data_IF_993787639980
#
_entry.id   IF_993787639980
#
_cell.length_a   1.000
_cell.length_b   1.000
_cell.length_c   1.000
_cell.angle_alpha   90.00
_cell.angle_beta   90.00
_cell.angle_gamma   90.00
#
_symmetry.space_group_name_H-M   'P 1'
#
loop_
_entity.id
_entity.type
_entity.pdbx_description
1 polymer ?
#
# COMPACT_ATOMS: atom_id res chain seq x y z
N UNK A 1 -12.40 -20.66 -31.82
CA UNK A 1 -12.68 -19.92 -30.89
C UNK A 1 -12.42 -20.37 -29.51
N UNK A 2 -10.82 -19.55 -29.18
CA UNK A 2 -10.31 -20.03 -27.70
C UNK A 2 -10.75 -19.11 -26.47
N UNK A 3 -11.55 -19.14 -25.52
CA UNK A 3 -11.45 -19.28 -24.75
C UNK A 3 -10.69 -18.81 -23.86
N UNK A 4 -10.43 -17.42 -23.52
CA UNK A 4 -9.28 -16.86 -22.61
C UNK A 4 -10.21 -16.84 -21.69
N UNK A 5 -9.82 -17.95 -20.48
CA UNK A 5 -9.82 -18.39 -19.34
C UNK A 5 -8.66 -17.48 -18.57
N UNK A 6 -9.65 -16.48 -18.07
CA UNK A 6 -8.31 -15.89 -17.00
C UNK A 6 -7.91 -16.78 -15.58
N UNK A 7 -6.89 -16.99 -15.18
CA UNK A 7 -7.05 -18.07 -14.11
C UNK A 7 -6.67 -17.00 -13.21
N UNK A 8 -7.57 -16.23 -12.66
CA UNK A 8 -7.54 -15.79 -11.28
C UNK A 8 -8.80 -15.30 -10.64
N UNK A 9 -8.54 -15.94 -9.22
CA UNK A 9 -9.49 -16.08 -8.06
C UNK A 9 -10.46 -17.06 -8.10
N UNK A 10 -9.93 -18.57 -7.70
CA UNK A 10 -11.03 -19.24 -6.27
C UNK A 10 -10.68 -19.09 -5.16
N UNK A 11 -10.99 -17.75 -4.86
CA UNK A 11 -10.29 -17.76 -3.27
C UNK A 11 -12.25 -18.13 -3.09
N UNK A 12 -12.48 -18.61 -1.76
CA UNK A 12 -13.01 -19.08 -1.14
C UNK A 12 -13.99 -17.68 -0.95
N UNK A 13 -15.44 -17.56 -1.42
CA UNK A 13 -16.16 -16.51 -1.22
C UNK A 13 -16.23 -15.87 -0.15
N UNK A 14 -15.62 -16.62 1.43
CA UNK A 14 -15.72 -15.91 2.85
C UNK A 14 -15.11 -15.13 2.33
N UNK A 15 -13.52 -14.82 2.20
CA UNK A 15 -12.86 -13.87 2.74
C UNK A 15 -12.51 -12.94 1.26
N UNK A 16 -13.79 -12.32 0.35
CA UNK A 16 -13.90 -11.82 -0.70
C UNK A 16 -13.52 -10.35 0.19
N UNK A 17 -13.19 -9.33 -0.63
CA UNK A 17 -12.82 -8.05 -0.18
C UNK A 17 -14.36 -7.45 -0.04
N UNK A 18 -14.57 -6.03 0.52
CA UNK A 18 -15.76 -5.42 0.06
C UNK A 18 -15.42 -4.92 -1.23
N UNK A 19 -14.31 -4.73 -1.99
CA UNK A 19 -14.16 -4.03 -3.25
C UNK A 19 -14.50 -5.14 -4.03
N UNK A 20 -14.11 -6.15 -4.51
CA UNK A 20 -14.54 -7.22 -5.22
C UNK A 20 -16.02 -7.76 -4.86
N UNK A 21 -16.13 -7.86 -3.84
CA UNK A 21 -18.02 -8.15 -3.29
C UNK A 21 -18.45 -6.63 -4.08
N UNK A 22 -18.41 -5.97 -5.08
CA UNK A 22 -18.73 -4.59 -5.25
C UNK A 22 -18.38 -4.65 -6.47
N UNK A 23 -17.78 -5.89 -7.47
CA UNK A 23 -17.01 -6.05 -8.88
C UNK A 23 -16.27 -5.21 -9.22
N UNK A 24 -15.46 -4.45 -7.77
CA UNK A 24 -14.62 -3.80 -8.33
C UNK A 24 -15.19 -2.12 -8.72
N UNK A 25 -16.09 -2.02 -8.58
CA UNK A 25 -17.32 -0.55 -9.19
C UNK A 25 -16.89 0.37 -7.84
N UNK A 26 -16.44 0.18 -6.95
CA UNK A 26 -16.48 1.17 -5.64
C UNK A 26 -15.55 0.54 -4.59
N UNK A 27 -14.49 1.05 -3.92
CA UNK A 27 -13.80 0.98 -3.21
C UNK A 27 -14.57 0.90 -1.90
N UNK A 28 -13.95 0.44 -0.83
CA UNK A 28 -13.96 0.12 0.56
C UNK A 28 -14.59 0.97 1.82
N UNK A 29 -15.34 1.61 2.19
CA UNK A 29 -15.33 2.27 3.09
C UNK A 29 -14.71 1.73 4.47
N UNK A 30 -14.36 3.34 5.24
CA UNK A 30 -13.42 2.90 6.52
C UNK A 30 -13.74 1.66 7.47
N UNK A 31 -15.43 1.49 7.71
CA UNK A 31 -15.41 0.86 8.47
C UNK A 31 -15.59 -0.80 7.96
N UNK A 32 -15.49 -1.19 6.78
CA UNK A 32 -15.63 -2.47 5.92
C UNK A 32 -14.19 -2.71 5.87
N UNK A 33 -13.27 -1.83 5.61
CA UNK A 33 -11.97 -2.62 5.61
C UNK A 33 -11.73 -2.57 7.53
N UNK A 34 -12.06 -2.13 8.58
CA UNK A 34 -11.86 -2.21 10.18
C UNK A 34 -12.56 -3.86 9.80
N UNK A 35 -13.77 -3.79 9.84
CA UNK A 35 -14.32 -5.04 10.00
C UNK A 35 -13.38 -6.04 9.46
N UNK A 36 -13.41 -6.06 8.00
CA UNK A 36 -12.17 -6.98 7.30
C UNK A 36 -11.12 -7.45 7.92
N UNK A 37 -10.11 -6.58 8.75
CA UNK A 37 -9.09 -6.94 9.03
C UNK A 37 -9.49 -7.72 10.60
N UNK A 38 -10.13 -7.23 11.25
CA UNK A 38 -10.75 -7.96 12.05
C UNK A 38 -10.85 -9.19 12.10
N UNK A 39 -11.58 -9.47 11.26
CA UNK A 39 -12.18 -11.12 10.73
C UNK A 39 -11.16 -11.73 10.33
N UNK A 40 -10.21 -10.67 9.19
CA UNK A 40 -8.92 -11.76 8.99
C UNK A 40 -7.88 -12.34 10.12
N UNK A 41 -7.76 -11.52 10.91
CA UNK A 41 -7.43 -11.34 12.56
C UNK A 41 -7.60 -12.85 13.41
N UNK A 42 -8.92 -12.86 13.67
CA UNK A 42 -9.68 -14.01 13.98
C UNK A 42 -9.55 -15.17 13.79
N UNK A 43 -9.08 -15.10 12.09
CA UNK A 43 -9.34 -16.42 11.54
C UNK A 43 -8.08 -17.23 11.05
N UNK A 44 -6.97 -16.03 10.81
CA UNK A 44 -5.72 -16.40 10.87
C UNK A 44 -4.67 -16.04 11.81
N UNK A 45 -3.86 -17.06 12.46
CA UNK A 45 -2.72 -16.62 13.82
C UNK A 45 -1.67 -15.96 12.95
N UNK A 46 -1.39 -15.58 11.66
CA UNK A 46 -0.62 -15.23 10.88
C UNK A 46 -0.73 -13.58 11.24
N UNK A 47 -1.97 -13.31 11.11
CA UNK A 47 -2.65 -12.21 11.18
C UNK A 47 -2.75 -11.22 12.59
N UNK A 48 -2.03 -10.17 13.03
CA UNK A 48 -2.34 -9.62 14.26
C UNK A 48 -2.89 -8.30 13.94
N UNK A 49 -4.45 -7.48 14.50
CA UNK A 49 -4.91 -6.09 14.20
C UNK A 49 -4.85 -5.63 16.02
N UNK A 50 -4.02 -4.38 15.63
CA UNK A 50 -3.72 -3.69 16.69
C UNK A 50 -4.31 -2.47 16.78
N UNK A 51 -4.71 -1.67 17.96
CA UNK A 51 -5.22 -0.38 17.83
C UNK A 51 -3.79 0.27 18.45
N UNK A 52 -3.15 1.66 17.75
CA UNK A 52 -1.79 2.45 17.81
C UNK A 52 -2.65 3.62 18.15
N UNK A 53 -2.28 4.54 18.95
CA UNK A 53 -2.63 6.11 19.14
C UNK A 53 -3.79 7.02 18.49
N UNK A 54 -4.11 7.78 18.19
CA UNK A 54 -5.44 8.69 18.26
C UNK A 54 -5.10 9.38 16.85
N UNK A 55 -6.38 9.46 15.94
CA UNK A 55 -6.47 10.55 14.94
C UNK A 55 -7.07 11.81 15.24
N UNK A 56 -7.01 13.13 14.33
CA UNK A 56 -7.79 14.36 14.88
C UNK A 56 -9.10 14.48 14.40
N UNK A 57 -9.89 13.07 14.33
CA UNK A 57 -11.06 12.70 14.02
C UNK A 57 -11.52 12.01 15.47
N UNK A 58 -10.58 11.72 16.12
CA UNK A 58 -11.09 10.99 17.38
C UNK A 58 -11.02 9.53 17.45
N UNK A 59 -11.24 8.90 15.95
CA UNK A 59 -10.88 7.27 15.74
C UNK A 59 -9.18 6.99 15.67
N UNK A 60 -9.34 5.90 16.63
CA UNK A 60 -7.91 5.45 16.64
C UNK A 60 -7.75 4.87 15.23
N UNK A 61 -6.31 5.20 15.26
CA UNK A 61 -5.32 4.45 13.96
C UNK A 61 -5.38 3.01 14.55
N UNK A 62 -5.24 2.40 13.31
CA UNK A 62 -5.08 1.00 13.37
C UNK A 62 -3.92 0.20 13.03
N UNK A 63 -3.05 -0.92 13.15
CA UNK A 63 -2.05 -1.48 12.64
C UNK A 63 -2.02 -2.62 12.56
N UNK A 64 -2.07 -3.03 11.07
CA UNK A 64 -2.07 -5.06 10.58
C UNK A 64 -0.75 -5.61 10.38
N UNK A 65 -1.07 -6.63 10.95
CA UNK A 65 0.62 -7.36 10.79
C UNK A 65 0.56 -8.82 10.42
N UNK A 66 1.20 -8.74 9.21
CA UNK A 66 1.33 -10.24 9.29
C UNK A 66 2.93 -10.85 9.23
N UNK A 67 2.92 -11.99 10.02
CA UNK A 67 4.20 -12.64 10.11
C UNK A 67 3.84 -14.10 9.71
N UNK A 68 4.59 -14.78 9.53
CA UNK A 68 4.33 -16.47 8.50
C UNK A 68 4.33 -17.13 9.90
N UNK A 69 5.19 -16.93 10.51
CA UNK A 69 5.06 -17.90 12.38
C UNK A 69 4.47 -17.16 12.99
N UNK A 70 3.19 -16.31 13.11
CA UNK A 70 2.47 -15.96 14.45
C UNK A 70 3.17 -14.96 15.21
N UNK A 71 4.29 -14.61 14.79
CA UNK A 71 5.18 -13.63 16.02
C UNK A 71 5.07 -12.26 15.91
N UNK A 72 4.98 -11.37 16.58
CA UNK A 72 4.87 -10.12 16.23
C UNK A 72 5.32 -8.76 16.92
N UNK A 73 6.57 -9.70 17.79
CA UNK A 73 7.30 -8.75 18.29
C UNK A 73 8.33 -7.92 17.89
N UNK A 74 8.40 -6.64 17.50
CA UNK A 74 9.24 -5.83 16.74
C UNK A 74 10.34 -6.17 17.27
N UNK A 75 10.79 -5.77 18.45
CA UNK A 75 11.86 -5.65 19.89
C UNK A 75 12.99 -7.21 19.08
N UNK A 76 12.26 -8.07 19.35
CA UNK A 76 12.64 -8.94 19.10
C UNK A 76 13.09 -9.81 17.87
N UNK A 77 12.90 -9.15 16.82
CA UNK A 77 13.00 -9.71 15.43
C UNK A 77 13.64 -8.99 14.57
N UNK A 78 13.51 -7.50 14.93
CA UNK A 78 14.07 -6.57 14.03
C UNK A 78 15.25 -6.60 13.32
N UNK A 79 16.30 -7.55 13.78
CA UNK A 79 17.40 -7.97 13.74
C UNK A 79 17.76 -8.95 12.65
N UNK A 80 16.42 -9.84 12.89
CA UNK A 80 16.41 -11.10 11.95
C UNK A 80 15.77 -11.20 10.96
N UNK A 81 14.42 -10.00 10.50
CA UNK A 81 13.45 -9.87 9.91
C UNK A 81 13.46 -8.78 8.83
N UNK A 82 13.29 -8.81 7.72
CA UNK A 82 13.04 -7.77 7.13
C UNK A 82 11.83 -6.98 6.98
N UNK A 83 11.64 -5.97 7.53
CA UNK A 83 9.90 -5.38 8.03
C UNK A 83 9.69 -4.83 6.99
N UNK A 84 8.84 -4.74 6.79
CA UNK A 84 7.92 -4.07 5.21
C UNK A 84 6.73 -3.11 6.05
N UNK A 85 6.87 -2.08 6.07
CA UNK A 85 5.83 -1.32 6.15
C UNK A 85 4.89 -0.32 4.90
N UNK A 86 3.93 -1.01 4.70
CA UNK A 86 2.79 -0.03 3.54
C UNK A 86 1.42 0.96 4.36
N UNK A 87 1.96 1.84 3.81
CA UNK A 87 0.95 2.97 4.38
C UNK A 87 -0.18 3.43 3.34
N UNK A 88 -1.25 3.35 3.43
CA UNK A 88 -2.27 3.70 2.95
C UNK A 88 -3.20 4.86 3.18
N UNK A 89 -3.67 5.47 2.44
CA UNK A 89 -4.92 6.66 2.02
C UNK A 89 -4.67 7.69 3.41
N UNK A 90 -2.90 8.46 2.52
CA UNK A 90 -2.44 9.32 3.14
C UNK A 90 -3.36 10.57 2.36
N UNK A 91 -3.83 10.53 1.13
CA UNK A 91 -5.40 11.33 0.88
C UNK A 91 -6.07 10.87 0.92
N UNK A 92 -7.63 10.63 1.73
CA UNK A 92 -8.26 10.22 2.29
C UNK A 92 -9.05 9.33 1.11
N UNK A 93 -9.35 10.27 0.21
CA UNK A 93 -10.03 10.09 -1.30
C UNK A 93 -8.56 9.18 -2.32
N UNK A 94 -8.11 8.60 -1.60
CA UNK A 94 -6.89 7.82 -2.16
C UNK A 94 -7.42 6.42 -2.23
N UNK A 95 -8.24 5.90 -2.27
CA UNK A 95 -8.69 4.50 -1.48
C UNK A 95 -7.98 3.09 -2.14
N UNK A 96 -7.33 3.34 -3.39
CA UNK A 96 -7.02 2.42 -4.32
C UNK A 96 -6.19 1.13 -3.61
N UNK A 97 -4.73 1.89 -3.25
CA UNK A 97 -3.98 1.61 -2.08
C UNK A 97 -4.16 0.36 -0.65
N UNK A 98 -5.36 1.05 -0.45
CA UNK A 98 -5.99 0.21 0.96
C UNK A 98 -7.36 -0.88 0.52
N UNK A 99 -7.88 -1.26 -1.15
CA UNK A 99 -8.03 -2.20 -1.12
C UNK A 99 -7.51 -3.21 -1.63
N UNK A 100 -5.98 -2.24 -2.56
CA UNK A 100 -4.77 -3.67 -2.99
C UNK A 100 -4.52 -4.11 -1.87
N UNK A 101 -3.99 -3.24 -0.57
CA UNK A 101 -3.73 -3.96 0.80
C UNK A 101 -4.27 -5.12 1.76
N UNK A 102 -5.76 -4.80 1.40
CA UNK A 102 -6.82 -6.10 1.84
C UNK A 102 -6.60 -7.08 1.28
N UNK A 103 -6.71 -7.31 -0.18
CA UNK A 103 -5.93 -8.31 -1.39
C UNK A 103 -4.77 -8.52 -1.03
N UNK A 104 -3.67 -8.34 -0.76
CA UNK A 104 -2.62 -8.73 -0.07
C UNK A 104 -2.62 -9.63 1.00
N UNK A 105 -3.06 -9.00 2.07
CA UNK A 105 -3.28 -9.71 3.51
C UNK A 105 -4.02 -10.66 2.97
N UNK A 106 -5.25 -10.89 2.29
CA UNK A 106 -5.70 -12.05 2.26
C UNK A 106 -5.01 -13.29 2.37
N UNK A 107 -3.86 -12.89 0.46
CA UNK A 107 -3.48 -13.92 -0.16
C UNK A 107 -2.36 -14.51 0.92
N UNK A 108 -1.60 -13.62 1.57
CA UNK A 108 -0.57 -13.97 2.78
C UNK A 108 -0.82 -15.23 3.64
N UNK A 109 -2.70 -14.58 4.17
CA UNK A 109 -2.89 -15.20 5.51
C UNK A 109 -3.32 -16.42 4.80
N UNK A 110 -3.36 -16.38 3.53
CA UNK A 110 -3.92 -18.03 3.17
C UNK A 110 -2.83 -18.79 1.94
N UNK A 111 -2.03 -18.11 2.48
CA UNK A 111 -0.51 -18.91 1.47
C UNK A 111 -0.51 -18.98 0.40
N UNK A 112 -1.33 -17.69 -0.14
CA UNK A 112 -1.23 -17.88 -1.89
C UNK A 112 -0.05 -17.04 -2.62
N UNK A 113 0.44 -16.32 -1.42
CA UNK A 113 1.35 -15.52 -1.53
C UNK A 113 2.05 -15.93 -0.60
N UNK A 114 3.57 -16.33 -0.85
CA UNK A 114 4.61 -17.04 0.04
C UNK A 114 5.81 -16.34 0.07
N UNK A 115 5.97 -15.41 0.91
CA UNK A 115 7.16 -14.59 1.62
C UNK A 115 8.09 -15.71 2.15
N UNK A 116 9.18 -14.96 2.36
CA UNK A 116 10.57 -15.67 2.97
C UNK A 116 9.87 -15.91 4.64
N UNK A 117 10.10 -16.87 5.56
CA UNK A 117 9.79 -16.90 6.98
C UNK A 117 10.67 -15.75 7.63
N UNK A 118 11.63 -14.86 7.11
CA UNK A 118 12.02 -13.71 7.52
C UNK A 118 11.41 -12.52 7.17
N UNK A 119 10.18 -12.54 6.49
CA UNK A 119 9.35 -11.42 6.12
C UNK A 119 8.39 -11.07 6.47
N UNK A 120 8.14 -9.93 7.84
CA UNK A 120 7.01 -9.40 8.03
C UNK A 120 6.30 -8.03 7.43
N UNK A 121 5.21 -8.33 6.92
CA UNK A 121 4.57 -7.28 6.86
C UNK A 121 3.46 -6.39 7.50
N UNK A 122 3.45 -5.12 7.52
CA UNK A 122 2.82 -4.25 8.36
C UNK A 122 2.17 -3.21 7.64
N UNK A 123 0.62 -2.78 7.75
CA UNK A 123 0.10 -1.86 7.27
C UNK A 123 -0.55 -0.96 8.78
N UNK A 124 -0.62 0.44 7.83
CA UNK A 124 -1.88 1.10 8.08
C UNK A 124 -2.62 0.86 7.32
N UNK A 125 -4.39 0.14 7.82
CA UNK A 125 -5.16 0.39 6.85
C UNK A 125 -6.00 1.34 6.24
N UNK A 126 -5.64 2.69 6.60
CA UNK A 126 -6.41 4.15 6.49
C UNK A 126 -5.29 5.39 7.42
N UNK A 127 -4.55 5.85 6.99
CA UNK A 127 -4.23 6.97 7.35
C UNK A 127 -4.92 8.24 8.33
N UNK A 128 -5.16 8.96 6.85
CA UNK A 128 -5.85 9.79 7.14
C UNK A 128 -7.25 9.18 6.88
N UNK A 129 -8.25 8.81 7.98
CA UNK A 129 -9.21 8.20 8.60
C UNK A 129 -10.47 9.23 8.27
N UNK A 130 -10.74 10.25 8.76
CA UNK A 130 -11.46 11.75 8.48
C UNK A 130 -11.72 11.89 6.87
N UNK A 131 -10.32 11.87 6.70
CA UNK A 131 -10.70 12.05 4.86
C UNK A 131 -11.38 11.09 3.91
N UNK A 132 -11.22 9.91 4.52
CA UNK A 132 -11.51 8.85 3.49
C UNK A 132 -12.91 8.70 3.82
N UNK A 133 -13.29 9.01 4.98
CA UNK A 133 -14.54 8.78 5.45
C UNK A 133 -15.66 9.92 4.95
N UNK A 134 -15.06 10.88 4.24
CA UNK A 134 -15.56 12.42 3.54
C UNK A 134 -15.48 12.69 2.40
N UNK A 135 -14.13 11.75 1.97
CA UNK A 135 -13.88 11.24 0.50
C UNK A 135 -12.94 12.74 -0.07
N UNK A 136 -12.44 13.24 0.93
CA UNK A 136 -11.72 14.43 0.60
C UNK A 136 -9.95 13.81 0.63
N UNK A 137 -9.35 15.04 0.24
CA UNK A 137 -7.73 14.63 0.43
C UNK A 137 -7.43 14.99 1.88
N UNK A 138 -7.75 16.29 2.32
CA UNK A 138 -7.41 16.84 3.74
C UNK A 138 -7.84 15.73 4.70
N UNK A 139 -7.37 15.96 5.98
CA UNK A 139 -7.29 15.39 7.17
C UNK A 139 -9.32 16.10 7.70
N UNK A 140 -9.36 15.80 9.07
CA UNK A 140 -10.57 15.91 9.50
C UNK A 140 -10.16 17.32 9.75
N UNK A 141 -9.24 17.81 10.62
CA UNK A 141 -8.64 19.14 10.89
C UNK A 141 -8.33 20.19 9.32
N UNK A 142 -9.03 19.30 8.58
CA UNK A 142 -8.10 19.95 7.19
C UNK A 142 -6.82 20.31 6.94
N UNK A 143 -6.34 19.87 7.68
CA UNK A 143 -4.21 19.55 7.19
C UNK A 143 -4.46 18.80 5.82
N UNK A 144 -3.12 19.05 4.49
CA UNK A 144 -2.59 17.76 4.54
C UNK A 144 -1.52 17.54 5.07
N UNK A 145 -1.64 16.10 4.97
CA UNK A 145 -0.82 14.97 5.78
C UNK A 145 0.91 14.87 5.46
N UNK A 146 0.78 14.96 4.07
CA UNK A 146 1.91 15.03 3.08
C UNK A 146 2.86 16.14 3.98
N UNK A 147 2.24 17.19 4.22
CA UNK A 147 3.38 18.40 4.78
C UNK A 147 3.34 18.51 6.57
N UNK A 148 2.59 17.97 7.13
CA UNK A 148 2.35 17.91 8.09
C UNK A 148 4.28 16.80 9.17
N UNK A 149 4.45 16.12 8.36
CA UNK A 149 5.76 15.50 8.68
C UNK A 149 6.86 15.77 9.58
N UNK A 150 7.10 17.77 8.93
CA UNK A 150 8.02 18.44 9.15
C UNK A 150 7.70 19.23 10.80
N UNK A 151 6.26 19.46 10.68
CA UNK A 151 5.80 20.17 12.47
C UNK A 151 4.90 18.96 13.27
N UNK A 152 4.40 17.86 12.57
CA UNK A 152 3.69 16.77 13.73
C UNK A 152 2.46 17.67 14.49
N UNK A 153 1.89 18.65 13.67
CA UNK A 153 0.74 19.42 14.17
C UNK A 153 -0.49 18.73 14.26
N UNK A 154 -0.34 17.41 13.80
CA UNK A 154 -1.57 16.66 13.70
C UNK A 154 -1.53 15.16 14.77
N UNK A 155 -2.57 14.98 14.72
CA UNK A 155 -2.71 13.53 15.94
C UNK A 155 -1.97 12.05 15.03
N UNK A 156 -2.56 12.47 13.50
CA UNK A 156 -1.82 11.17 12.81
C UNK A 156 -0.97 11.04 12.56
N UNK A 157 0.04 12.55 12.45
CA UNK A 157 1.31 12.46 11.77
C UNK A 157 2.24 12.01 13.63
N UNK A 158 1.26 12.68 14.26
CA UNK A 158 2.54 11.83 16.00
C UNK A 158 1.69 10.25 15.99
N UNK A 159 0.38 10.13 16.00
CA UNK A 159 0.76 8.80 16.03
C UNK A 159 1.42 7.71 14.83
N UNK A 160 1.68 7.76 13.91
CA UNK A 160 2.24 7.28 12.75
C UNK A 160 3.90 7.36 13.28
N UNK A 161 4.40 8.44 13.63
CA UNK A 161 5.57 8.66 14.18
C UNK A 161 6.00 7.54 15.08
N UNK A 162 4.99 7.72 16.29
CA UNK A 162 5.18 6.55 17.56
C UNK A 162 5.53 5.06 16.85
N UNK A 163 4.22 4.62 15.69
CA UNK A 163 4.02 3.63 14.94
C UNK A 163 5.47 3.05 14.25
N UNK A 164 6.11 4.56 13.50
CA UNK A 164 7.10 3.94 12.80
C UNK A 164 8.51 3.81 13.63
N UNK A 165 8.50 4.19 15.00
CA UNK A 165 9.75 4.32 16.07
C UNK A 165 9.43 2.80 16.55
N UNK A 166 8.52 2.26 16.98
CA UNK A 166 7.79 1.17 17.10
C UNK A 166 8.56 0.11 16.32
N UNK A 167 8.29 -0.02 15.04
CA UNK A 167 8.27 -0.89 14.07
C UNK A 167 9.89 -0.62 13.24
N UNK A 168 10.39 0.16 13.11
CA UNK A 168 11.65 0.79 12.42
C UNK A 168 11.21 -0.05 10.98
N UNK A 169 10.63 0.10 10.29
CA UNK A 169 10.67 -0.40 9.27
C UNK A 169 12.04 -0.58 8.52
N UNK A 170 12.53 -1.83 7.53
CA UNK A 170 13.80 -1.23 6.61
C UNK A 170 13.11 -0.89 4.86
N UNK A 171 11.64 -1.53 4.88
CA UNK A 171 11.16 -0.84 3.81
C UNK A 171 9.93 0.02 3.94
N UNK A 172 9.60 1.02 3.40
CA UNK A 172 8.60 1.62 3.52
C UNK A 172 7.59 1.83 1.77
N UNK A 173 6.66 1.39 2.06
CA UNK A 173 5.63 1.87 1.08
C UNK A 173 4.68 2.47 1.12
N UNK A 174 4.55 4.25 0.15
CA UNK A 174 3.15 4.69 0.52
C UNK A 174 2.66 4.78 -0.75
N UNK A 175 1.31 4.22 -0.49
CA UNK A 175 0.43 4.26 -1.59
C UNK A 175 -0.32 5.06 -1.98
N UNK A 176 -0.23 5.75 -3.04
CA UNK A 176 -0.97 7.01 -3.20
C UNK A 176 -1.95 7.17 -5.16
N UNK A 177 -2.52 7.90 -5.12
CA UNK A 177 -2.61 7.50 -6.39
C UNK A 177 -2.83 8.94 -7.06
N UNK A 178 -2.78 9.04 -8.93
CA UNK A 178 -2.39 10.56 -9.14
C UNK A 178 -4.15 10.90 -9.74
N UNK A 179 -4.63 11.48 -9.30
CA UNK A 179 -5.81 11.93 -9.82
C UNK A 179 -5.34 13.27 -10.84
N UNK A 180 -4.56 14.25 -10.96
CA UNK A 180 -4.29 15.02 -11.87
C UNK A 180 -3.47 14.85 -13.04
N UNK A 181 -2.79 13.96 -13.53
CA UNK A 181 -2.64 13.29 -14.94
C UNK A 181 -3.31 12.30 -14.85
N UNK A 182 -3.76 12.36 -16.51
CA UNK A 182 -3.93 10.76 -17.24
C UNK A 182 -2.75 10.34 -17.72
N UNK A 183 -2.04 9.01 -16.51
CA UNK A 183 -0.87 8.35 -17.34
C UNK A 183 -1.72 7.24 -17.72
N UNK A 184 -1.20 7.17 -18.84
CA UNK A 184 -1.23 5.35 -19.76
C UNK A 184 -0.25 4.51 -18.93
N UNK A 185 -0.09 4.68 -18.00
CA UNK A 185 0.28 3.23 -17.21
C UNK A 185 -0.04 3.28 -15.77
N UNK A 186 -0.57 1.65 -15.90
CA UNK A 186 -1.06 1.00 -14.87
C UNK A 186 -0.65 1.07 -13.46
N UNK A 187 0.92 0.80 -13.01
CA UNK A 187 1.78 1.21 -11.89
C UNK A 187 2.91 2.39 -12.30
N UNK A 188 2.81 3.21 -11.78
CA UNK A 188 3.88 4.07 -11.43
C UNK A 188 4.92 4.11 -10.15
N UNK A 189 5.97 4.01 -10.16
CA UNK A 189 6.81 3.95 -8.43
C UNK A 189 7.86 4.56 -8.60
N UNK A 190 8.45 5.72 -7.39
CA UNK A 190 9.01 6.27 -7.32
C UNK A 190 10.46 6.04 -6.07
N UNK A 191 11.78 4.88 -6.03
CA UNK A 191 12.02 4.69 -5.51
C UNK A 191 13.00 5.82 -4.66
N UNK A 192 13.54 6.05 -3.44
CA UNK A 192 14.11 6.85 -2.64
C UNK A 192 15.41 6.89 -3.25
N UNK A 193 15.77 7.97 -3.51
CA UNK A 193 16.82 8.54 -4.24
C UNK A 193 18.62 8.23 -3.73
N UNK A 194 19.02 7.57 -4.54
CA UNK A 194 20.55 7.15 -4.26
C UNK A 194 21.37 8.30 -3.02
N UNK A 195 21.18 9.26 -3.56
CA UNK A 195 21.71 10.11 -2.66
C UNK A 195 20.92 10.21 -1.06
N UNK A 196 19.79 10.24 -0.93
CA UNK A 196 19.62 10.26 0.43
C UNK A 196 19.92 8.73 1.14
N UNK A 197 19.32 7.40 0.43
CA UNK A 197 20.10 6.32 0.93
C UNK A 197 21.53 5.85 0.94
N UNK A 198 22.15 6.49 0.43
CA UNK A 198 23.70 6.11 0.32
C UNK A 198 24.25 5.21 -1.08
N UNK A 199 25.76 5.26 -1.22
CA UNK A 199 26.06 4.52 -3.04
C UNK A 199 25.04 3.22 -2.34
N UNK A 200 25.64 2.62 -1.27
CA UNK A 200 25.32 0.73 -1.37
C UNK A 200 24.18 0.50 -2.17
N UNK A 201 22.80 0.94 -1.12
CA UNK A 201 21.64 1.12 -1.15
C UNK A 201 21.13 1.43 -2.29
N UNK A 202 21.71 2.82 -2.59
CA UNK A 202 20.93 3.32 -3.97
C UNK A 202 21.42 2.74 -5.05
N UNK A 203 22.72 2.06 -5.03
CA UNK A 203 23.11 0.89 -5.82
C UNK A 203 22.38 -0.07 -6.38
N UNK A 204 22.13 -0.99 -5.70
CA UNK A 204 20.97 -2.02 -5.45
C UNK A 204 19.73 -1.50 -5.81
N UNK A 205 19.06 -0.56 -5.68
CA UNK A 205 18.13 0.32 -5.70
C UNK A 205 18.06 0.65 -7.63
N UNK A 206 19.20 0.64 -7.97
CA UNK A 206 19.46 0.77 -9.11
C UNK A 206 19.29 0.07 -10.48
N UNK A 207 20.39 -1.08 -9.82
CA UNK A 207 20.57 -2.33 -10.63
C UNK A 207 20.03 -3.46 -10.29
N UNK A 208 19.46 -3.43 -8.96
CA UNK A 208 18.55 -4.56 -9.01
C UNK A 208 16.88 -4.46 -8.46
N UNK A 209 16.83 -3.49 -8.09
CA UNK A 209 14.80 -3.33 -7.38
C UNK A 209 14.58 -3.04 -8.64
N UNK A 210 14.95 -1.68 -9.32
CA UNK A 210 14.03 -1.06 -10.06
C UNK A 210 13.87 -1.93 -11.52
N UNK A 211 15.05 -2.64 -12.03
CA UNK A 211 14.72 -3.51 -13.22
C UNK A 211 14.07 -5.08 -12.78
N UNK A 212 14.37 -5.58 -11.42
CA UNK A 212 13.19 -6.87 -11.31
C UNK A 212 12.08 -6.24 -11.19
N UNK A 213 11.75 -5.47 -10.60
CA UNK A 213 10.22 -5.01 -10.52
C UNK A 213 9.78 -4.35 -11.79
N UNK A 214 10.11 -3.96 -12.40
CA UNK A 214 9.84 -3.80 -13.65
C UNK A 214 9.66 -4.83 -14.87
N UNK A 215 10.77 -5.98 -14.77
CA UNK A 215 10.46 -7.09 -15.75
C UNK A 215 9.18 -7.62 -15.02
N UNK A 216 9.07 -7.81 -14.03
CA UNK A 216 7.87 -8.92 -13.26
C UNK A 216 6.23 -8.05 -13.64
N UNK A 217 6.53 -6.66 -13.43
CA UNK A 217 5.07 -5.71 -14.10
C UNK A 217 5.05 -6.31 -15.64
N UNK A 218 6.08 -6.08 -16.37
CA UNK A 218 6.07 -6.94 -17.56
C UNK A 218 5.25 -8.17 -17.94
N UNK A 219 6.07 -8.81 -17.20
CA UNK A 219 5.78 -10.18 -17.29
C UNK A 219 4.02 -10.60 -16.75
N UNK A 220 3.51 -9.46 -16.11
CA UNK A 220 2.05 -9.00 -15.57
C UNK A 220 0.98 -8.78 -16.61
N UNK A 221 1.98 -8.32 -18.14
CA UNK A 221 1.20 -7.25 -18.86
C UNK A 221 0.96 -5.88 -18.21
N UNK A 222 1.53 -5.55 -16.96
CA UNK A 222 1.17 -4.38 -16.40
C UNK A 222 2.18 -3.18 -17.24
N UNK A 223 1.67 -2.32 -17.72
CA UNK A 223 2.79 -1.30 -18.08
C UNK A 223 3.09 -0.12 -16.79
N UNK A 224 4.24 0.03 -16.89
CA UNK A 224 4.90 0.45 -15.51
C UNK A 224 5.91 1.69 -15.91
N UNK A 225 5.88 2.46 -15.15
CA UNK A 225 7.18 4.12 -15.18
C UNK A 225 7.79 3.80 -13.71
N UNK A 226 9.29 4.28 -13.61
CA UNK A 226 9.74 4.96 -12.94
C UNK A 226 9.51 6.71 -13.06
N UNK A 227 9.00 7.29 -12.02
CA UNK A 227 8.70 8.64 -11.65
C UNK A 227 9.17 9.37 -12.53
N UNK A 228 10.73 9.22 -12.21
CA UNK A 228 12.09 10.14 -13.34
C UNK A 228 12.27 10.04 -14.49
N UNK A 229 11.65 8.67 -14.83
CA UNK A 229 11.28 8.99 -16.39
C UNK A 229 10.69 9.98 -16.73
N UNK A 230 9.40 10.15 -15.75
CA UNK A 230 8.31 11.22 -16.70
C UNK A 230 8.32 12.70 -16.66
N UNK A 231 9.70 13.08 -16.05
CA UNK A 231 9.83 14.46 -16.97
C UNK A 231 10.34 14.47 -17.97
N UNK A 232 10.65 13.54 -19.15
CA UNK A 232 10.17 13.60 -20.15
C UNK A 232 9.35 13.91 -21.08
N UNK A 233 9.15 15.53 -21.89
CA UNK A 233 7.88 15.11 -22.42
C UNK A 233 7.42 14.15 -23.61
N UNK A 234 6.72 13.11 -22.61
CA UNK A 234 5.70 12.31 -23.63
C UNK A 234 4.32 12.41 -24.15
N UNK A 235 3.96 13.90 -24.52
CA UNK A 235 2.77 14.20 -25.09
C UNK A 235 2.54 13.65 -25.98
N UNK A 236 3.05 12.86 -26.72
CA UNK A 236 2.97 12.13 -28.02
C UNK A 236 3.52 10.83 -28.19
N UNK A 237 2.68 10.32 -28.26
CA UNK A 237 2.80 8.63 -29.20
C UNK A 237 1.94 7.67 -28.88
N UNK A 238 0.84 6.95 -28.61
CA UNK A 238 0.05 6.37 -28.54
C UNK A 238 -1.56 6.61 -28.81
N UNK A 239 -2.04 6.04 -29.98
CA UNK A 239 -3.80 6.60 -29.98
C UNK A 239 -4.12 5.60 -28.54
N UNK A 240 -5.32 6.06 -27.99
CA UNK A 240 -6.25 5.35 -26.28
C UNK A 240 -6.44 4.02 -27.00
N UNK A 241 -6.44 2.94 -26.92
CA UNK A 241 -7.57 1.92 -26.97
C UNK A 241 -7.80 1.96 -25.56
N UNK A 242 -9.42 2.03 -25.98
CA UNK A 242 -10.26 2.10 -25.05
C UNK A 242 -10.25 1.07 -23.22
N UNK A 243 -9.10 1.99 -23.07
CA UNK A 243 -9.13 1.77 -21.30
C UNK A 243 -10.13 2.14 -20.32
N UNK A 244 -11.67 2.69 -20.85
CA UNK A 244 -12.58 2.97 -19.83
C UNK A 244 -13.23 2.24 -18.41
N UNK A 245 -12.10 1.32 -18.38
CA UNK A 245 -12.54 0.55 -16.92
C UNK A 245 -11.02 0.17 -15.93
N UNK A 246 -9.70 0.70 -16.56
CA UNK A 246 -9.12 0.50 -15.33
C UNK A 246 -8.82 1.64 -14.77
N UNK A 247 -9.01 1.64 -12.95
CA UNK A 247 -8.60 2.36 -12.12
C UNK A 247 -7.47 2.28 -12.26
N UNK A 248 -6.01 3.43 -12.44
CA UNK A 248 -5.18 3.58 -12.03
C UNK A 248 -4.72 3.22 -10.92
N UNK A 249 -3.91 2.49 -10.16
CA UNK A 249 -3.22 2.83 -8.60
C UNK A 249 -1.61 3.57 -8.85
N UNK A 250 -1.22 4.31 -8.43
CA UNK A 250 -0.26 4.69 -8.61
C UNK A 250 0.40 4.78 -6.80
N UNK A 251 1.50 3.56 -6.99
CA UNK A 251 2.43 3.49 -5.50
C UNK A 251 3.62 3.81 -5.62
N UNK A 252 3.78 4.91 -4.46
CA UNK A 252 5.32 5.42 -4.22
C UNK A 252 6.00 4.42 -3.59
N UNK A 253 7.10 3.80 -3.66
CA UNK A 253 7.98 3.12 -2.68
C UNK A 253 9.17 3.94 -2.29
N UNK A 254 9.26 4.46 -0.89
CA UNK A 254 10.58 4.87 -0.58
C UNK A 254 11.05 4.28 0.52
N UNK A 255 12.27 4.07 0.23
CA UNK A 255 13.26 2.95 0.94
C UNK A 255 14.32 4.23 2.09
N UNK A 256 14.05 4.36 3.44
CA UNK A 256 14.27 4.87 4.21
C UNK A 256 15.91 4.07 4.74
#
# INVERSE_FOLDING_TARGET
LASCETPFFSSPEKYETPFENKDGLKSSSYEEVIDYYKQLSQDFASISFKTMGQTDNGVPLHLVIYSPDAEFNFNKYRKERTIIFINNAVHGNEPDGVDATMLLFRNLAQNEIKLSGNVMVVTIPAYNIGGMQENRKESAAHYNLDNDFIKADVENTLSLSKVLQEIQPDILIDNQVSRKEEYHYTVSYSPAEKEKVGTFLGGYIDDVLVPRLSDSLTQMNYISLTKDSIQQPFRRLLPAPELSKARHAVGYASLW
#
